data_IF_972435968646
#
_entry.id   IF_972435968646
#
_cell.length_a   1.000
_cell.length_b   1.000
_cell.length_c   1.000
_cell.angle_alpha   90.00
_cell.angle_beta   90.00
_cell.angle_gamma   90.00
#
_symmetry.space_group_name_H-M   'P 1'
#
loop_
_entity.id
_entity.type
_entity.pdbx_description
1 polymer ?
#
# COMPACT_ATOMS: atom_id res chain seq x y z
N UNK A 1 3.97 1.85 26.19
CA UNK A 1 2.51 2.41 25.91
C UNK A 1 1.78 1.61 24.80
N UNK A 2 0.51 1.12 25.09
CA UNK A 2 -0.42 1.00 24.37
C UNK A 2 -0.43 1.58 23.25
N UNK A 3 -0.28 1.55 21.90
CA UNK A 3 -1.07 2.60 20.84
C UNK A 3 -2.62 2.09 21.29
N UNK A 4 -3.28 3.51 21.35
CA UNK A 4 -4.76 3.20 21.51
C UNK A 4 -4.82 3.65 19.92
N UNK A 5 -4.27 3.05 18.89
CA UNK A 5 -5.10 3.72 17.70
C UNK A 5 -6.11 3.46 17.56
N UNK A 6 -7.23 4.08 17.07
CA UNK A 6 -8.83 3.96 16.40
C UNK A 6 -8.56 2.39 15.14
N UNK A 7 -7.39 2.87 14.40
CA UNK A 7 -7.52 2.13 13.18
C UNK A 7 -6.21 1.08 13.11
N UNK A 8 -5.94 0.44 14.82
CA UNK A 8 -5.35 -0.86 14.64
C UNK A 8 -6.22 -1.95 14.66
N UNK A 9 -7.23 -1.48 14.85
CA UNK A 9 -8.61 -3.06 14.74
C UNK A 9 -9.08 -3.13 13.80
N UNK A 10 -8.66 -2.25 13.07
CA UNK A 10 -9.48 -1.43 11.71
C UNK A 10 -9.21 -2.88 10.52
N UNK A 11 -9.76 -3.53 9.78
CA UNK A 11 -9.15 -4.49 8.80
C UNK A 11 -8.61 -2.60 7.80
N UNK A 12 -7.64 -4.06 7.07
CA UNK A 12 -7.22 -3.46 6.00
C UNK A 12 -7.46 -2.92 4.61
N UNK A 13 -8.34 -3.60 4.58
CA UNK A 13 -9.69 -2.38 3.23
C UNK A 13 -9.96 -1.45 3.60
N UNK A 14 -10.47 -1.11 5.21
CA UNK A 14 -11.37 -0.23 5.84
C UNK A 14 -10.14 1.16 5.46
N UNK A 15 -8.94 0.95 5.79
CA UNK A 15 -8.19 1.92 6.48
C UNK A 15 -7.61 2.32 4.38
N UNK A 16 -7.33 1.55 3.29
CA UNK A 16 -7.18 1.92 2.20
C UNK A 16 -8.50 2.69 1.40
N UNK A 17 -9.54 2.37 1.97
CA UNK A 17 -10.46 2.90 1.67
C UNK A 17 -10.79 4.68 1.96
N UNK A 18 -10.74 4.38 3.61
CA UNK A 18 -10.32 5.78 4.35
C UNK A 18 -9.64 6.51 3.07
N UNK A 19 -8.18 6.47 3.24
CA UNK A 19 -7.10 6.79 2.68
C UNK A 19 -7.79 7.25 0.86
N UNK A 20 -8.61 6.25 0.24
CA UNK A 20 -8.99 6.26 -0.79
C UNK A 20 -9.49 7.97 -0.91
N UNK A 21 -10.44 8.11 -0.16
CA UNK A 21 -11.74 9.27 -0.33
C UNK A 21 -10.68 10.79 -0.16
N UNK A 22 -9.21 11.01 0.03
CA UNK A 22 -8.96 11.53 0.13
C UNK A 22 -7.91 12.06 -1.23
N UNK A 23 -8.57 13.14 -1.50
CA UNK A 23 -7.88 13.21 -3.62
C UNK A 23 -6.40 14.30 -3.41
N UNK A 24 -6.16 14.03 -2.05
CA UNK A 24 -4.46 15.45 -1.89
C UNK A 24 -3.77 14.43 -1.55
N UNK A 25 -2.34 14.28 -1.82
CA UNK A 25 -0.96 13.35 -1.14
C UNK A 25 -1.10 14.29 0.17
N UNK A 26 -1.06 15.34 -0.06
CA UNK A 26 -0.42 16.16 1.34
C UNK A 26 -1.55 15.65 2.62
N UNK A 27 -2.79 14.96 2.41
CA UNK A 27 -3.69 15.18 3.10
C UNK A 27 -3.65 13.33 3.01
N UNK A 28 -3.39 12.61 2.59
CA UNK A 28 -2.96 11.81 2.91
C UNK A 28 -1.55 11.25 3.84
N UNK A 29 -0.36 12.24 3.49
CA UNK A 29 1.27 12.35 4.36
C UNK A 29 0.73 12.95 6.07
N UNK A 30 -0.04 13.73 5.89
CA UNK A 30 -0.76 14.26 7.23
C UNK A 30 -1.46 13.45 7.74
N UNK A 31 -2.45 12.07 7.36
CA UNK A 31 -3.11 11.24 8.04
C UNK A 31 -1.83 9.95 8.29
N UNK A 32 -1.06 9.71 7.33
CA UNK A 32 0.00 8.77 7.87
C UNK A 32 0.94 9.03 9.39
N UNK A 33 1.19 10.21 9.30
CA UNK A 33 1.73 11.23 10.37
C UNK A 33 1.46 11.40 11.79
N UNK A 34 -0.13 11.34 11.80
CA UNK A 34 -0.89 11.74 12.87
C UNK A 34 -1.03 10.04 13.42
N UNK A 35 -0.79 8.66 12.43
CA UNK A 35 -0.92 7.76 13.15
C UNK A 35 0.14 6.13 12.52
N UNK A 36 0.79 6.25 13.16
CA UNK A 36 1.91 5.08 12.69
C UNK A 36 0.97 3.66 11.78
N UNK A 37 0.40 3.33 12.32
CA UNK A 37 -0.19 2.25 11.44
C UNK A 37 -0.74 2.23 10.26
N UNK A 38 -1.23 3.73 10.00
CA UNK A 38 -0.89 3.59 7.99
C UNK A 38 0.50 3.79 7.66
N UNK A 39 1.63 4.33 8.19
CA UNK A 39 2.53 4.62 8.07
C UNK A 39 2.81 2.80 7.59
N UNK A 40 3.15 1.74 8.16
CA UNK A 40 2.95 -0.06 8.10
C UNK A 40 2.34 -0.29 6.72
N UNK A 41 0.97 0.44 7.04
CA UNK A 41 -0.07 -0.30 5.73
C UNK A 41 0.45 0.56 4.33
N UNK A 42 0.60 1.97 4.36
CA UNK A 42 0.82 2.29 3.07
C UNK A 42 2.47 1.41 2.60
N UNK A 43 3.74 1.13 3.29
CA UNK A 43 4.42 0.74 3.32
C UNK A 43 4.48 -0.29 2.63
N UNK A 44 3.63 -2.15 3.19
CA UNK A 44 3.22 -2.97 2.76
C UNK A 44 2.16 -2.96 1.58
N UNK A 45 1.29 -2.28 1.28
CA UNK A 45 1.21 -1.58 -0.08
C UNK A 45 1.69 -1.50 -1.14
N UNK A 46 3.04 -0.49 -1.11
CA UNK A 46 3.98 -0.08 -2.21
C UNK A 46 4.74 -1.12 -2.54
N UNK A 47 4.68 -2.12 -1.36
CA UNK A 47 5.93 -3.82 -1.42
C UNK A 47 5.56 -4.67 -2.29
N UNK A 48 4.20 -4.99 -2.16
CA UNK A 48 2.79 -6.01 -2.44
C UNK A 48 2.70 -5.32 -4.55
N UNK A 49 2.53 -4.00 -4.14
CA UNK A 49 2.07 -3.29 -5.60
C UNK A 49 3.49 -3.50 -6.55
N UNK A 50 4.61 -3.02 -6.14
CA UNK A 50 5.97 -3.29 -6.39
C UNK A 50 7.02 -4.96 -7.02
N UNK A 51 6.14 -5.31 -6.14
CA UNK A 51 6.52 -6.85 -6.32
C UNK A 51 5.75 -7.43 -7.18
N UNK A 52 4.37 -7.20 -6.97
CA UNK A 52 3.43 -7.67 -8.44
C UNK A 52 3.51 -6.97 -9.61
N UNK A 53 3.72 -5.83 -10.19
CA UNK A 53 4.43 -5.21 -11.37
C UNK A 53 6.11 -5.78 -11.60
N UNK A 54 6.53 -5.88 -10.41
CA UNK A 54 8.06 -6.87 -11.29
C UNK A 54 8.09 -8.16 -11.80
N UNK A 55 6.94 -8.92 -11.22
CA UNK A 55 6.61 -10.05 -11.46
C UNK A 55 5.95 -10.14 -12.32
N UNK A 56 4.77 -9.37 -13.22
CA UNK A 56 4.05 -9.34 -14.79
C UNK A 56 5.42 -8.69 -15.56
N UNK A 57 6.41 -8.18 -15.26
CA UNK A 57 7.03 -7.81 -16.09
C UNK A 57 8.16 -8.57 -16.82
N UNK A 58 8.62 -9.21 -15.70
CA UNK A 58 9.52 -10.58 -15.43
C UNK A 58 9.03 -11.69 -16.53
N UNK A 59 7.75 -12.18 -16.27
CA UNK A 59 6.94 -12.76 -16.70
C UNK A 59 6.37 -12.83 -18.23
N UNK A 60 6.23 -11.48 -18.65
CA UNK A 60 5.65 -10.43 -20.04
C UNK A 60 7.49 -10.86 -20.78
N UNK A 61 8.45 -10.62 -20.23
CA UNK A 61 9.66 -10.90 -21.02
C UNK A 61 10.16 -12.28 -21.06
N UNK A 62 10.12 -12.82 -20.08
CA UNK A 62 10.05 -14.52 -20.16
C UNK A 62 9.63 -15.06 -21.44
N UNK A 63 8.20 -14.54 -21.53
CA UNK A 63 7.58 -15.36 -22.82
C UNK A 63 7.40 -14.80 -23.61
N UNK A 64 8.52 -13.49 -23.95
CA UNK A 64 8.40 -12.86 -25.17
C UNK A 64 9.86 -13.67 -25.66
N UNK A 65 10.45 -13.74 -24.96
CA UNK A 65 12.01 -14.48 -25.48
C UNK A 65 12.63 -15.65 -25.73
N UNK A 66 11.38 -16.56 -24.79
CA UNK A 66 10.63 -17.86 -25.03
C UNK A 66 9.95 -18.11 -26.70
N UNK A 67 9.13 -17.31 -26.93
CA UNK A 67 8.56 -16.84 -28.47
C UNK A 67 9.38 -16.99 -29.34
N UNK A 68 10.87 -16.72 -29.51
CA UNK A 68 11.74 -16.46 -30.50
C UNK A 68 12.46 -17.71 -30.60
#
# INVERSE_FOLDING_TARGET
MESNSPFEKLPAELITIILSTTNSPADIQSIVRADPTFGVFSFNTSILSSGLLYKILFLSIHVHILRI
#
